data_IF_562760881811
#
_entry.id   IF_562760881811
#
_cell.length_a   1.000
_cell.length_b   1.000
_cell.length_c   1.000
_cell.angle_alpha   90.00
_cell.angle_beta   90.00
_cell.angle_gamma   90.00
#
_symmetry.space_group_name_H-M   'P 1'
#
loop_
_entity.id
_entity.type
_entity.pdbx_description
1 polymer ?
#
# COMPACT_ATOMS: atom_id res chain seq x y z
N UNK A 1 -46.83 -23.19 -31.22
CA UNK A 1 -46.41 -23.08 -31.88
C UNK A 1 -46.06 -21.38 -31.18
N UNK A 2 -46.87 -20.61 -30.68
CA UNK A 2 -46.69 -19.27 -30.21
C UNK A 2 -45.91 -19.42 -29.21
N UNK A 3 -46.06 -19.96 -28.05
CA UNK A 3 -45.33 -19.82 -26.67
C UNK A 3 -43.78 -20.67 -26.80
N UNK A 4 -43.16 -21.41 -28.07
CA UNK A 4 -42.22 -21.98 -28.15
C UNK A 4 -41.08 -20.66 -28.63
N UNK A 5 -41.72 -19.50 -29.34
CA UNK A 5 -41.29 -18.54 -30.32
C UNK A 5 -40.61 -17.41 -28.95
N UNK A 6 -41.48 -17.66 -28.07
CA UNK A 6 -41.64 -16.46 -26.80
C UNK A 6 -40.36 -16.94 -25.95
N UNK A 7 -39.74 -17.41 -25.81
CA UNK A 7 -39.14 -18.86 -24.91
C UNK A 7 -37.37 -18.64 -25.43
N UNK A 8 -37.79 -19.01 -26.98
CA UNK A 8 -36.30 -18.76 -27.80
C UNK A 8 -35.82 -17.15 -27.77
N UNK A 9 -36.79 -16.22 -28.02
CA UNK A 9 -36.71 -14.65 -27.86
C UNK A 9 -35.87 -14.58 -26.74
N UNK A 10 -36.27 -15.17 -25.25
CA UNK A 10 -36.13 -14.46 -23.90
C UNK A 10 -34.41 -15.33 -23.89
N UNK A 11 -34.00 -16.72 -24.45
CA UNK A 11 -32.77 -17.35 -24.16
C UNK A 11 -32.10 -16.16 -24.55
N UNK A 12 -32.24 -16.41 -26.22
CA UNK A 12 -31.50 -14.87 -27.09
C UNK A 12 -30.79 -14.04 -26.10
N UNK A 13 -32.33 -13.00 -25.74
CA UNK A 13 -32.22 -11.52 -25.26
C UNK A 13 -30.98 -12.18 -23.67
N UNK A 14 -31.43 -12.99 -23.36
CA UNK A 14 -30.72 -13.75 -22.07
C UNK A 14 -28.67 -13.30 -22.36
N UNK A 15 -28.61 -14.21 -23.68
CA UNK A 15 -27.38 -14.98 -24.35
C UNK A 15 -26.93 -13.62 -24.43
N UNK A 16 -27.34 -12.49 -25.03
CA UNK A 16 -26.89 -11.33 -25.58
C UNK A 16 -26.30 -10.28 -24.21
N UNK A 17 -27.12 -10.38 -23.12
CA UNK A 17 -26.93 -9.77 -22.07
C UNK A 17 -25.38 -10.09 -21.22
N UNK A 18 -25.34 -11.57 -21.81
CA UNK A 18 -24.32 -12.54 -20.47
C UNK A 18 -23.30 -12.24 -21.65
N UNK A 19 -22.86 -12.05 -23.03
CA UNK A 19 -21.65 -11.67 -23.70
C UNK A 19 -20.77 -10.73 -23.11
N UNK A 20 -21.46 -9.43 -23.07
CA UNK A 20 -20.49 -8.20 -22.92
C UNK A 20 -19.78 -8.67 -21.50
N UNK A 21 -20.52 -9.15 -20.24
CA UNK A 21 -19.96 -9.69 -19.00
C UNK A 21 -18.72 -10.09 -19.21
N UNK A 22 -18.14 -11.27 -20.41
CA UNK A 22 -18.08 -11.77 -20.34
C UNK A 22 -16.29 -11.66 -21.27
N UNK A 23 -16.17 -10.22 -21.96
CA UNK A 23 -16.02 -9.33 -22.74
C UNK A 23 -15.03 -8.35 -21.88
N UNK A 24 -15.32 -7.85 -20.90
CA UNK A 24 -14.47 -7.49 -19.81
C UNK A 24 -13.25 -8.06 -19.90
N UNK A 25 -12.05 -7.81 -21.06
CA UNK A 25 -11.02 -8.19 -20.70
C UNK A 25 -10.03 -7.41 -19.39
N UNK A 26 -9.15 -7.83 -18.69
CA UNK A 26 -8.23 -6.77 -17.84
C UNK A 26 -7.80 -5.53 -18.84
N UNK A 27 -7.94 -5.23 -19.77
CA UNK A 27 -7.43 -4.24 -20.50
C UNK A 27 -8.31 -3.20 -20.41
N UNK A 28 -9.46 -3.20 -20.36
CA UNK A 28 -10.59 -1.81 -20.53
C UNK A 28 -10.55 -1.25 -18.91
N UNK A 29 -10.38 -2.22 -18.30
CA UNK A 29 -10.09 -0.87 -16.76
C UNK A 29 -8.75 -0.33 -16.62
N UNK A 30 -8.15 -0.27 -17.33
CA UNK A 30 -6.93 0.27 -16.95
C UNK A 30 -5.75 -0.72 -16.13
N UNK A 31 -5.71 -1.89 -15.80
CA UNK A 31 -5.06 -2.52 -14.88
C UNK A 31 -4.06 -3.54 -16.18
N UNK A 32 -3.82 -3.11 -17.39
CA UNK A 32 -2.58 -3.74 -18.50
C UNK A 32 -1.30 -3.11 -18.79
N UNK A 33 -1.29 -1.87 -17.68
CA UNK A 33 -0.21 -1.15 -17.60
C UNK A 33 0.84 -1.87 -16.30
N UNK A 34 0.40 -2.67 -15.37
CA UNK A 34 1.50 -3.17 -14.13
C UNK A 34 2.69 -3.98 -15.40
N UNK A 35 2.69 -4.41 -16.33
CA UNK A 35 3.36 -5.54 -16.95
C UNK A 35 4.97 -4.68 -17.53
N UNK A 36 4.43 -3.60 -18.19
CA UNK A 36 4.66 -2.45 -18.64
C UNK A 36 5.93 -1.34 -17.85
N UNK A 37 5.33 -1.52 -16.40
CA UNK A 37 6.09 -0.71 -15.67
C UNK A 37 6.49 -1.90 -14.45
N UNK A 38 6.58 -3.15 -14.87
CA UNK A 38 7.56 -3.79 -13.48
C UNK A 38 6.50 -3.91 -12.13
N UNK A 39 5.38 -4.06 -12.45
CA UNK A 39 4.40 -4.43 -11.24
C UNK A 39 3.98 -5.88 -11.21
N UNK A 40 4.33 -6.73 -12.08
CA UNK A 40 3.55 -7.73 -12.47
C UNK A 40 1.70 -7.78 -12.37
N UNK A 41 1.41 -8.61 -12.85
CA UNK A 41 -0.37 -8.43 -12.79
C UNK A 41 -1.29 -8.54 -11.87
N UNK A 42 -0.07 -7.74 -11.18
CA UNK A 42 -0.45 -7.15 -9.92
C UNK A 42 -1.58 -5.92 -9.60
N UNK A 43 -2.56 -5.82 -8.81
CA UNK A 43 -3.58 -4.63 -9.12
C UNK A 43 -2.57 -3.55 -8.56
N UNK A 44 -2.54 -2.34 -9.16
CA UNK A 44 -2.07 -0.72 -8.92
C UNK A 44 -1.60 -0.94 -7.55
N UNK A 45 -2.82 -1.05 -6.58
CA UNK A 45 -2.78 -1.92 -5.15
C UNK A 45 -1.60 -2.69 -4.40
N UNK A 46 -1.08 -3.60 -4.71
CA UNK A 46 0.45 -4.05 -4.62
C UNK A 46 1.32 -3.90 -4.85
N UNK A 47 1.31 -2.98 -6.11
CA UNK A 47 2.61 -2.30 -6.56
C UNK A 47 3.11 -0.96 -5.24
N UNK A 48 1.93 -0.31 -4.92
CA UNK A 48 1.78 0.50 -4.27
C UNK A 48 1.97 0.37 -2.73
N UNK A 49 1.90 -0.65 -2.09
CA UNK A 49 2.32 -1.86 -0.84
C UNK A 49 3.74 -1.87 -0.98
N UNK A 50 4.35 -2.85 -2.22
CA UNK A 50 5.66 -2.86 -2.29
C UNK A 50 6.52 -1.83 -1.84
N UNK A 51 6.52 -0.36 -2.67
CA UNK A 51 7.23 0.82 -2.38
C UNK A 51 6.74 1.23 -1.02
N UNK A 52 5.68 1.35 -0.40
CA UNK A 52 5.76 1.58 0.68
C UNK A 52 6.26 1.06 1.51
N UNK A 53 6.45 -0.33 1.28
CA UNK A 53 7.15 -1.45 2.73
C UNK A 53 8.55 -1.77 2.92
N UNK A 54 9.00 -0.98 1.08
CA UNK A 54 10.47 -0.92 0.61
C UNK A 54 10.74 0.30 1.48
N UNK A 55 10.21 2.13 1.12
CA UNK A 55 10.31 2.97 1.67
C UNK A 55 10.42 2.81 3.14
N UNK A 56 9.79 2.62 3.96
CA UNK A 56 9.30 2.34 5.32
C UNK A 56 10.58 1.66 5.94
N UNK A 57 10.93 0.67 5.17
CA UNK A 57 11.60 -0.37 5.80
C UNK A 57 13.16 0.39 6.07
N UNK A 58 13.47 1.10 4.49
CA UNK A 58 14.86 1.98 4.78
C UNK A 58 14.48 3.17 5.34
N UNK A 59 13.39 3.72 5.79
CA UNK A 59 13.39 4.89 7.06
C UNK A 59 13.77 4.35 8.10
N UNK A 60 13.17 3.47 8.33
CA UNK A 60 13.35 2.51 9.48
C UNK A 60 14.74 2.34 9.82
N UNK A 61 15.82 1.94 9.18
CA UNK A 61 16.96 1.36 9.04
C UNK A 61 17.74 2.86 9.74
N UNK A 62 16.98 3.87 8.63
CA UNK A 62 17.40 5.17 8.92
C UNK A 62 17.58 6.36 10.41
N UNK A 63 16.69 5.74 10.54
CA UNK A 63 15.57 6.16 12.05
C UNK A 63 16.53 5.34 13.07
N UNK A 64 17.31 4.14 13.49
CA UNK A 64 17.86 3.57 14.26
C UNK A 64 19.14 3.85 14.11
N UNK A 65 19.82 4.36 13.14
CA UNK A 65 21.09 4.91 12.76
C UNK A 65 21.36 6.10 13.42
N UNK A 66 20.09 7.04 13.36
CA UNK A 66 20.30 8.16 14.16
C UNK A 66 20.19 8.47 15.20
N UNK A 67 18.54 7.16 16.09
CA UNK A 67 19.44 6.75 17.66
C UNK A 67 20.53 6.95 18.05
N UNK A 68 21.25 5.64 17.06
CA UNK A 68 22.25 5.01 17.45
C UNK A 68 23.87 6.17 17.47
N UNK A 69 23.80 7.11 16.63
CA UNK A 69 24.36 8.44 16.05
C UNK A 69 24.18 9.39 17.89
N UNK A 70 23.19 9.33 18.26
CA UNK A 70 23.06 10.39 19.09
C UNK A 70 23.02 9.69 20.55
N UNK A 71 23.04 8.01 20.58
CA UNK A 71 23.74 7.45 21.94
C UNK A 71 24.63 7.43 21.98
N UNK A 72 26.20 7.30 20.94
CA UNK A 72 27.01 8.00 20.67
C UNK A 72 27.51 8.86 21.83
N UNK A 73 27.10 10.06 20.76
CA UNK A 73 27.26 11.59 21.20
C UNK A 73 27.33 11.88 22.58
N UNK A 74 26.30 10.45 23.01
CA UNK A 74 25.80 10.72 24.46
C UNK A 74 26.65 10.21 25.69
N UNK A 75 27.07 9.21 25.13
CA UNK A 75 28.16 8.22 25.96
C UNK A 75 29.69 9.07 25.85
N UNK A 76 29.77 9.83 25.03
CA UNK A 76 30.95 10.55 24.76
C UNK A 76 31.05 11.74 25.16
N UNK A 77 29.94 12.48 25.39
CA UNK A 77 29.46 13.93 26.47
C UNK A 77 30.90 14.08 27.45
N UNK A 78 31.29 13.20 28.18
CA UNK A 78 31.99 13.21 28.95
C UNK A 78 31.95 13.73 30.29
N UNK A 79 30.53 14.26 30.54
CA UNK A 79 29.73 15.31 31.77
C UNK A 79 29.49 16.50 31.11
N UNK A 80 29.80 16.79 30.00
CA UNK A 80 29.48 18.05 29.14
C UNK A 80 27.83 18.23 29.09
N UNK A 81 27.71 19.05 29.92
CA UNK A 81 25.83 19.32 30.02
C UNK A 81 25.38 19.78 28.39
N UNK A 82 25.88 20.46 27.72
CA UNK A 82 25.71 21.00 26.20
C UNK A 82 25.82 19.90 25.64
N UNK A 83 26.52 19.13 25.33
CA UNK A 83 26.62 17.50 24.36
C UNK A 83 25.52 16.67 25.20
N UNK A 84 25.33 16.34 26.18
CA UNK A 84 24.31 15.73 26.60
C UNK A 84 23.05 16.42 26.35
N UNK A 85 22.56 17.73 26.53
CA UNK A 85 21.70 18.31 25.94
C UNK A 85 21.46 18.07 24.45
N UNK A 86 22.56 18.26 23.60
CA UNK A 86 22.35 18.03 22.13
C UNK A 86 22.17 16.64 21.91
N UNK A 87 22.62 15.50 22.67
CA UNK A 87 22.62 13.88 22.15
C UNK A 87 21.01 13.53 22.64
N UNK A 88 20.93 14.16 23.67
CA UNK A 88 18.85 13.95 23.98
C UNK A 88 18.15 14.42 23.02
N UNK A 89 18.13 15.37 22.26
CA UNK A 89 17.31 16.17 21.71
C UNK A 89 17.90 15.59 19.89
N UNK A 90 18.72 14.46 19.76
CA UNK A 90 19.26 13.67 18.51
C UNK A 90 18.10 12.40 18.74
N UNK A 91 18.09 11.97 19.87
CA UNK A 91 17.43 10.77 20.12
C UNK A 91 16.30 11.10 20.52
N UNK A 92 15.74 12.18 21.16
CA UNK A 92 13.93 12.74 21.10
C UNK A 92 13.94 12.53 19.49
N UNK A 93 14.57 13.43 18.41
CA UNK A 93 13.87 13.37 17.59
C UNK A 93 14.15 12.41 16.58
N UNK A 94 15.21 11.29 16.58
CA UNK A 94 14.81 9.92 16.42
C UNK A 94 14.14 9.07 16.66
N UNK A 95 13.62 8.97 17.71
CA UNK A 95 12.23 8.42 18.62
C UNK A 95 10.93 8.98 17.96
N UNK A 96 11.02 9.81 17.49
CA UNK A 96 9.56 10.95 17.28
C UNK A 96 9.89 10.14 15.98
N UNK A 97 10.83 10.33 15.18
CA UNK A 97 11.21 10.12 13.33
C UNK A 97 10.19 8.48 13.45
N UNK A 98 10.74 7.30 14.60
CA UNK A 98 10.50 6.27 14.53
C UNK A 98 9.19 6.26 14.82
N UNK A 99 7.80 6.57 15.73
CA UNK A 99 6.78 6.44 15.74
C UNK A 99 6.18 7.24 14.68
N UNK A 100 6.58 8.03 13.69
CA UNK A 100 6.04 8.43 13.12
C UNK A 100 5.88 7.22 11.74
N UNK A 101 7.38 6.46 11.59
CA UNK A 101 7.21 5.59 10.82
C UNK A 101 5.86 4.33 10.80
N UNK A 102 5.79 3.76 12.03
CA UNK A 102 5.20 3.17 12.78
C UNK A 102 3.23 3.33 12.28
N UNK A 103 3.34 5.20 12.25
CA UNK A 103 2.05 5.91 12.20
C UNK A 103 1.79 5.26 10.65
N UNK A 104 3.12 5.49 10.02
CA UNK A 104 2.74 5.74 8.91
C UNK A 104 2.20 4.25 7.85
N UNK A 105 2.31 3.31 8.20
CA UNK A 105 2.54 2.06 8.23
C UNK A 105 0.84 1.39 8.61
N UNK A 106 0.57 1.95 9.73
CA UNK A 106 -0.95 1.86 10.37
C UNK A 106 -1.96 2.68 9.32
N UNK A 107 -1.30 3.64 9.01
CA UNK A 107 -2.47 4.29 8.37
C UNK A 107 -2.84 3.77 6.57
N UNK A 108 -1.63 3.50 6.11
CA UNK A 108 -1.72 2.83 5.17
C UNK A 108 -2.13 1.80 4.73
N UNK A 109 -2.15 0.77 6.02
CA UNK A 109 -2.82 -0.43 6.18
C UNK A 109 -4.21 -0.31 6.04
N UNK A 110 -4.64 0.52 7.01
CA UNK A 110 -5.87 1.04 7.49
C UNK A 110 -6.84 1.27 6.06
N UNK A 111 -6.44 2.15 5.11
CA UNK A 111 -6.69 2.93 3.82
C UNK A 111 -6.69 2.00 3.27
N UNK A 112 -6.24 1.06 2.93
CA UNK A 112 -6.17 -0.32 1.86
C UNK A 112 -7.19 -1.07 2.61
N UNK A 113 -6.70 -1.40 3.80
CA UNK A 113 -7.99 -2.11 3.97
C UNK A 113 -9.86 -2.28 3.58
N UNK A 114 -9.44 -0.50 4.18
CA UNK A 114 -11.01 0.34 3.69
C UNK A 114 -11.19 -0.13 2.25
N UNK A 115 -10.23 0.46 1.11
CA UNK A 115 -10.53 0.23 -0.30
C UNK A 115 -10.52 -1.16 -0.83
N UNK A 116 -10.14 -2.15 0.17
CA UNK A 116 -10.78 -3.75 -0.80
C UNK A 116 -12.17 -3.29 -0.29
N UNK A 117 -12.43 -3.86 0.48
CA UNK A 117 -14.17 -3.03 1.19
C UNK A 117 -14.88 -2.80 0.86
N UNK A 118 -14.39 -1.42 0.20
CA UNK A 118 -15.44 -0.65 -0.33
C UNK A 118 -15.41 -0.97 -2.34
N UNK A 119 -14.23 -1.42 -2.75
CA UNK A 119 -14.71 -2.52 -4.18
C UNK A 119 -15.37 -3.53 -3.96
N UNK A 120 -15.53 -4.36 -3.08
CA UNK A 120 -16.41 -5.32 -2.89
C UNK A 120 -15.54 -6.65 -3.59
N UNK A 121 -14.38 -6.35 -4.00
CA UNK A 121 -13.27 -7.18 -4.14
C UNK A 121 -13.01 -7.95 -2.84
N UNK A 122 -14.11 -9.24 -2.81
CA UNK A 122 -14.14 -10.34 -1.76
C UNK A 122 -13.89 -11.49 -2.70
N UNK A 123 -12.75 -11.73 -2.69
CA UNK A 123 -12.69 -13.34 -2.97
C UNK A 123 -13.60 -14.46 -2.34
#
# INVERSE_FOLDING_TARGET
MRKSLIIASTILMLSLTVLPALALTPDELGLGYGTYTGLGSGDVREGIMTIIRFLLGFLGIIAVLIVLYGGFVWMTAGGNEEKVGTAKKIITAGIIGLVIIFIAYAIASFVIGQLITATGATY
#
